data_IF_041735511377
#
_entry.id   IF_041735511377
#
_cell.length_a   1.000
_cell.length_b   1.000
_cell.length_c   1.000
_cell.angle_alpha   90.00
_cell.angle_beta   90.00
_cell.angle_gamma   90.00
#
_symmetry.space_group_name_H-M   'P 1'
#
loop_
_entity.id
_entity.type
_entity.pdbx_description
1 polymer ?
#
# COMPACT_ATOMS: atom_id res chain seq x y z
N UNK A 1 8.61 58.18 26.59
CA UNK A 1 6.88 58.13 26.42
C UNK A 1 6.79 58.02 24.89
N UNK A 2 6.46 57.02 23.89
CA UNK A 2 6.72 56.71 22.43
C UNK A 2 6.03 55.50 22.29
N UNK A 3 4.53 55.50 21.87
CA UNK A 3 3.35 54.61 21.40
C UNK A 3 4.19 54.22 20.13
N UNK A 4 4.55 52.91 20.01
CA UNK A 4 4.35 52.21 18.70
C UNK A 4 3.53 51.56 17.93
N UNK A 5 3.15 52.39 16.99
CA UNK A 5 1.67 52.49 16.10
C UNK A 5 2.12 50.62 15.09
N UNK A 6 1.28 50.08 15.50
CA UNK A 6 1.46 48.94 14.66
C UNK A 6 1.00 48.66 13.29
N UNK A 7 1.54 49.10 12.54
CA UNK A 7 0.46 48.89 10.67
C UNK A 7 0.15 47.47 10.62
N UNK A 8 -1.19 47.08 10.21
CA UNK A 8 -1.59 45.93 9.95
C UNK A 8 -1.83 46.19 9.06
N UNK A 9 -1.05 45.31 7.97
CA UNK A 9 -0.65 45.28 6.27
C UNK A 9 -2.00 43.91 6.36
N UNK A 10 -3.09 44.49 5.15
CA UNK A 10 -4.32 43.89 4.74
C UNK A 10 -3.45 42.89 3.70
N UNK A 11 -4.21 41.65 3.85
CA UNK A 11 -3.95 40.44 3.14
C UNK A 11 -4.79 40.10 2.15
N UNK A 12 -4.66 40.35 0.77
CA UNK A 12 -5.47 40.59 -0.47
C UNK A 12 -5.48 39.04 -1.03
N UNK A 13 -6.78 38.68 -0.74
CA UNK A 13 -6.97 37.16 -1.46
C UNK A 13 -7.23 36.92 -2.69
N UNK A 14 -6.05 36.21 -3.46
CA UNK A 14 -6.01 35.87 -4.29
C UNK A 14 -7.06 35.24 -4.91
N UNK A 15 -7.70 34.96 -5.65
CA UNK A 15 -8.90 33.77 -5.82
C UNK A 15 -8.39 32.71 -6.69
N UNK A 16 -8.38 31.80 -6.30
CA UNK A 16 -8.17 30.08 -6.53
C UNK A 16 -8.67 29.81 -7.41
N UNK A 17 -8.44 28.95 -8.41
CA UNK A 17 -9.40 28.55 -9.81
C UNK A 17 -9.46 27.35 -9.32
N UNK A 18 -10.98 27.22 -9.35
CA UNK A 18 -11.60 25.91 -9.09
C UNK A 18 -11.25 24.68 -9.90
N UNK A 19 -10.70 23.48 -9.64
CA UNK A 19 -10.10 22.76 -10.70
C UNK A 19 -11.95 21.71 -11.17
N UNK A 20 -11.79 21.90 -12.46
CA UNK A 20 -12.96 20.86 -13.13
C UNK A 20 -12.56 19.56 -13.04
N UNK A 21 -13.50 19.28 -12.15
CA UNK A 21 -12.89 17.35 -11.70
C UNK A 21 -13.74 16.34 -13.11
N UNK A 22 -12.88 16.53 -13.70
CA UNK A 22 -13.02 15.13 -14.73
C UNK A 22 -13.11 13.79 -13.80
N UNK A 23 -14.38 13.61 -14.00
CA UNK A 23 -14.78 11.71 -13.48
C UNK A 23 -14.51 10.97 -14.24
N UNK A 24 -13.93 9.68 -14.25
CA UNK A 24 -13.28 9.26 -15.11
C UNK A 24 -14.42 7.83 -14.24
N UNK A 25 -15.30 7.16 -14.96
CA UNK A 25 -16.16 5.99 -14.82
C UNK A 25 -14.97 4.71 -14.58
N UNK A 26 -14.23 4.50 -13.23
CA UNK A 26 -13.47 3.26 -13.56
C UNK A 26 -14.63 2.32 -13.33
N UNK A 27 -14.20 0.96 -14.73
CA UNK A 27 -14.84 0.02 -15.05
C UNK A 27 -15.47 -0.19 -14.09
N UNK A 28 -16.62 -0.85 -13.59
CA UNK A 28 -17.13 -2.10 -12.14
C UNK A 28 -16.49 -3.70 -12.70
N UNK A 29 -15.39 -3.37 -11.98
CA UNK A 29 -14.89 -4.88 -11.51
C UNK A 29 -15.52 -5.63 -10.77
N UNK A 30 -16.96 -6.48 -11.11
CA UNK A 30 -17.51 -7.29 -10.11
C UNK A 30 -15.95 -8.52 -10.21
N UNK A 31 -15.67 -8.34 -8.69
CA UNK A 31 -14.55 -9.09 -7.97
C UNK A 31 -15.83 -9.96 -7.23
N UNK A 32 -15.54 -11.41 -7.78
CA UNK A 32 -16.03 -12.60 -7.15
C UNK A 32 -15.34 -12.66 -4.90
N UNK A 33 -16.07 -12.21 -4.86
CA UNK A 33 -15.85 -11.78 -3.15
C UNK A 33 -14.80 -12.50 -2.45
N UNK A 34 -14.54 -13.82 -2.80
CA UNK A 34 -13.34 -14.79 -2.38
C UNK A 34 -12.97 -15.12 -2.73
N UNK A 35 -12.09 -14.87 -4.62
CA UNK A 35 -10.84 -14.77 -4.70
C UNK A 35 -9.68 -15.48 -3.95
N UNK A 36 -9.55 -16.62 -3.72
CA UNK A 36 -8.18 -17.44 -2.59
C UNK A 36 -7.04 -16.57 -3.82
N UNK A 37 -6.34 -16.24 -2.97
CA UNK A 37 -4.68 -16.06 -3.90
C UNK A 37 -4.20 -17.07 -3.22
N UNK A 38 -3.70 -18.30 -4.09
CA UNK A 38 -2.37 -19.11 -4.18
C UNK A 38 -1.59 -18.75 -4.64
N UNK A 39 -0.55 -18.64 -3.33
CA UNK A 39 0.95 -18.29 -3.97
C UNK A 39 1.41 -19.94 -3.84
N UNK A 40 2.24 -20.26 -4.95
CA UNK A 40 3.01 -21.40 -4.84
C UNK A 40 4.75 -20.81 -5.41
N UNK A 41 5.47 -21.18 -3.94
CA UNK A 41 6.75 -21.04 -3.71
C UNK A 41 7.06 -22.58 -4.46
N UNK A 42 8.12 -22.06 -5.52
CA UNK A 42 9.20 -23.48 -6.14
C UNK A 42 10.68 -23.11 -5.67
N UNK A 43 10.60 -24.19 -4.78
CA UNK A 43 11.95 -24.27 -4.55
C UNK A 43 13.16 -25.77 -5.13
N UNK A 44 14.13 -25.24 -5.37
CA UNK A 44 14.75 -26.60 -6.18
C UNK A 44 14.80 -27.66 -5.90
N UNK A 45 14.55 -28.38 -3.87
CA UNK A 45 14.05 -29.68 -3.40
C UNK A 45 12.76 -29.67 -3.25
N UNK A 46 12.08 -28.76 -3.45
CA UNK A 46 10.38 -28.64 -2.73
C UNK A 46 9.91 -28.00 -3.07
N UNK A 47 8.16 -27.71 -3.37
CA UNK A 47 7.29 -26.85 -3.53
C UNK A 47 6.57 -26.88 -2.35
N UNK A 48 6.07 -25.36 -2.04
CA UNK A 48 5.18 -25.42 -1.15
C UNK A 48 3.66 -24.21 -1.76
N UNK A 49 2.86 -24.75 -1.28
CA UNK A 49 1.73 -23.77 -1.89
C UNK A 49 0.88 -23.01 -0.48
N UNK A 50 0.79 -21.75 -0.37
CA UNK A 50 0.01 -20.99 0.49
C UNK A 50 -1.82 -20.43 0.05
N UNK A 51 -2.81 -20.56 0.13
CA UNK A 51 -3.87 -20.24 0.11
C UNK A 51 -4.06 -19.04 1.45
N UNK A 52 -4.37 -17.65 0.58
CA UNK A 52 -5.33 -16.36 1.83
C UNK A 52 -6.08 -16.20 0.96
N UNK A 53 -6.92 -15.10 2.18
CA UNK A 53 -8.20 -14.60 1.22
C UNK A 53 -7.62 -13.53 0.73
N UNK A 54 -6.28 -12.82 0.57
CA UNK A 54 -5.86 -11.21 0.41
C UNK A 54 -4.01 -11.92 -0.06
N UNK A 55 -3.92 -11.01 -0.78
CA UNK A 55 -2.08 -11.35 -1.13
C UNK A 55 -1.68 -10.45 -0.18
N UNK A 56 -2.16 -9.69 0.92
CA UNK A 56 -1.33 -9.07 1.88
C UNK A 56 -1.17 -10.20 2.79
N UNK A 57 -1.92 -11.20 3.19
CA UNK A 57 -2.45 -12.11 3.98
C UNK A 57 -1.09 -13.14 3.36
N UNK A 58 -1.08 -13.41 2.34
CA UNK A 58 -0.05 -14.43 1.85
C UNK A 58 1.05 -13.85 2.01
N UNK A 59 1.28 -12.93 1.24
CA UNK A 59 2.68 -12.02 1.61
C UNK A 59 3.11 -12.63 3.03
N UNK A 60 2.41 -11.92 4.06
CA UNK A 60 2.77 -11.90 5.55
C UNK A 60 3.54 -13.25 5.84
N UNK A 61 2.37 -14.42 5.86
CA UNK A 61 2.67 -15.89 6.03
C UNK A 61 3.68 -16.36 5.01
N UNK A 62 4.06 -16.33 4.00
CA UNK A 62 5.35 -16.40 3.33
C UNK A 62 6.86 -16.02 3.84
N UNK A 63 6.63 -14.71 4.17
CA UNK A 63 7.32 -13.54 5.15
C UNK A 63 7.90 -14.28 6.61
N UNK A 64 6.64 -14.66 6.96
CA UNK A 64 7.00 -15.26 8.30
C UNK A 64 7.32 -16.58 8.40
N UNK A 65 7.02 -17.80 7.42
CA UNK A 65 7.95 -18.74 7.05
C UNK A 65 8.71 -18.60 6.44
N UNK A 66 9.60 -17.69 5.48
CA UNK A 66 10.95 -17.58 5.00
C UNK A 66 11.37 -16.97 6.67
N UNK A 67 10.94 -16.31 7.28
CA UNK A 67 12.47 -15.85 8.51
C UNK A 67 12.00 -16.86 9.62
N UNK A 68 11.15 -17.78 9.73
CA UNK A 68 11.23 -18.96 11.16
C UNK A 68 11.95 -20.11 10.81
N UNK A 69 11.83 -20.50 9.39
CA UNK A 69 12.08 -21.82 8.92
C UNK A 69 13.15 -21.86 7.85
N UNK A 70 13.72 -20.49 7.31
CA UNK A 70 15.05 -20.05 6.84
C UNK A 70 14.13 -20.25 5.36
N UNK A 71 15.27 -19.74 3.75
CA UNK A 71 15.31 -20.25 2.84
C UNK A 71 16.30 -22.25 2.93
N UNK A 72 15.67 -22.93 2.48
CA UNK A 72 15.96 -24.08 2.72
C UNK A 72 17.30 -24.17 1.87
N UNK A 73 17.93 -24.39 2.13
CA UNK A 73 19.67 -23.94 1.44
C UNK A 73 20.76 -22.94 2.05
N UNK A 74 20.34 -22.11 2.71
CA UNK A 74 21.11 -20.79 3.41
C UNK A 74 21.33 -21.23 4.82
N UNK A 75 21.19 -21.99 5.47
CA UNK A 75 21.90 -22.26 6.47
C UNK A 75 23.19 -23.25 6.50
N UNK A 76 23.91 -22.91 5.82
CA UNK A 76 25.08 -23.46 6.21
C UNK A 76 26.28 -22.41 5.42
N UNK A 77 26.90 -21.22 5.42
CA UNK A 77 27.72 -20.44 4.82
C UNK A 77 28.35 -19.79 5.73
#
# INVERSE_FOLDING_TARGET
>A
MTRKKRVVKKEEAVPVPKPEVVVVNHPEVERAPHERVRITLNMPEMSWSISANSEASALRVMAYCLTNFGIPGERGR
#
